data_IF_248001247939
#
_entry.id   IF_248001247939
#
_cell.length_a   1.000
_cell.length_b   1.000
_cell.length_c   1.000
_cell.angle_alpha   90.00
_cell.angle_beta   90.00
_cell.angle_gamma   90.00
#
_symmetry.space_group_name_H-M   'P 1'
#
loop_
_entity.id
_entity.type
_entity.pdbx_description
1 polymer ?
#
# COMPACT_ATOMS: atom_id res chain seq x y z
N UNK A 1 1.42 18.47 13.74
CA UNK A 1 -0.27 17.77 13.90
C UNK A 1 0.05 16.84 15.36
N UNK A 2 -0.58 17.27 16.74
CA UNK A 2 -0.49 16.67 17.87
C UNK A 2 -1.39 14.94 17.43
N UNK A 3 0.10 14.41 17.53
CA UNK A 3 -0.92 12.88 17.11
C UNK A 3 -1.62 11.95 18.50
N UNK A 4 -2.63 11.71 18.75
CA UNK A 4 -2.95 10.81 19.68
C UNK A 4 -2.88 9.28 19.20
N UNK A 5 -3.23 8.70 18.32
CA UNK A 5 -2.76 7.09 17.88
C UNK A 5 -2.06 7.27 16.31
N UNK A 6 -1.25 6.06 16.33
CA UNK A 6 -0.96 5.77 14.57
C UNK A 6 -1.62 4.64 14.72
N UNK A 7 -1.85 4.59 12.84
CA UNK A 7 -3.06 3.48 12.98
C UNK A 7 -2.06 2.96 11.28
N UNK A 8 -2.42 1.85 10.95
CA UNK A 8 -1.63 1.33 9.63
C UNK A 8 -3.17 1.14 8.81
N UNK A 9 -3.16 1.59 7.43
CA UNK A 9 -4.19 1.39 6.76
C UNK A 9 -3.05 0.83 4.95
N UNK A 10 -3.35 -0.39 4.49
CA UNK A 10 -2.82 -0.84 3.33
C UNK A 10 -3.81 -1.29 2.29
N UNK A 11 -3.31 -1.34 1.15
CA UNK A 11 -4.24 -1.72 -0.17
C UNK A 11 -3.00 -2.34 -1.13
N UNK A 12 -2.87 -4.07 -1.31
CA UNK A 12 -2.46 -4.77 -2.49
C UNK A 12 -3.30 -5.62 -3.51
N UNK A 13 -2.79 -5.75 -4.37
CA UNK A 13 -3.06 -6.95 -5.41
C UNK A 13 -3.31 -8.43 -4.37
N UNK A 14 -4.18 -9.05 -4.16
CA UNK A 14 -4.30 -10.28 -3.65
C UNK A 14 -3.99 -11.29 -5.02
N UNK A 15 -3.02 -11.83 -5.66
CA UNK A 15 -3.17 -12.76 -6.63
C UNK A 15 -3.52 -14.23 -6.54
N UNK A 16 -3.86 -14.53 -5.41
CA UNK A 16 -4.73 -15.87 -4.62
C UNK A 16 -6.18 -15.39 -5.25
N UNK A 17 -6.54 -14.50 -4.71
CA UNK A 17 -8.29 -14.05 -4.81
C UNK A 17 -8.11 -13.39 -6.18
N UNK A 18 -7.17 -12.56 -6.87
CA UNK A 18 -7.36 -11.68 -7.54
C UNK A 18 -8.32 -10.65 -7.64
N UNK A 19 -7.37 -10.39 -5.97
CA UNK A 19 -8.55 -9.18 -5.71
C UNK A 19 -8.19 -7.89 -5.07
N UNK A 20 -8.54 -6.76 -4.73
CA UNK A 20 -7.71 -6.20 -4.04
C UNK A 20 -7.75 -6.08 -2.47
N UNK A 21 -6.91 -5.75 -1.53
CA UNK A 21 -7.47 -6.49 -0.69
C UNK A 21 -6.69 -5.19 0.78
N UNK A 22 -7.86 -4.31 1.36
CA UNK A 22 -7.56 -3.38 2.20
C UNK A 22 -6.86 -4.15 3.33
N UNK A 23 -5.87 -3.72 4.19
CA UNK A 23 -5.39 -4.20 5.58
C UNK A 23 -5.21 -3.01 6.63
N UNK A 24 -5.61 -3.06 7.82
CA UNK A 24 -5.90 -1.84 8.38
C UNK A 24 -5.64 -2.76 9.78
N UNK A 25 -4.10 -2.06 10.63
CA UNK A 25 -4.25 -3.02 12.08
C UNK A 25 -3.85 -1.56 13.14
N UNK A 26 -3.93 -1.68 14.09
CA UNK A 26 -3.68 -0.18 15.05
C UNK A 26 -2.08 -0.01 15.57
N UNK A 27 -1.41 -1.35 14.72
CA UNK A 27 -0.26 -1.29 15.03
C UNK A 27 0.60 -0.43 13.68
N UNK A 28 0.43 0.93 14.11
CA UNK A 28 1.06 2.02 13.12
C UNK A 28 2.45 2.77 13.29
N UNK A 29 2.95 3.34 11.93
CA UNK A 29 4.38 3.41 12.35
C UNK A 29 5.48 2.63 12.27
N UNK A 30 5.25 1.30 12.52
CA UNK A 30 6.01 -0.20 12.36
C UNK A 30 5.53 -0.29 10.96
N UNK A 31 7.42 -1.71 10.39
CA UNK A 31 6.54 -2.57 9.43
C UNK A 31 5.91 -3.42 9.47
N UNK A 32 4.61 -3.39 8.29
CA UNK A 32 3.56 -4.52 8.70
C UNK A 32 3.80 -6.02 8.50
N UNK A 33 5.11 -6.10 7.91
CA UNK A 33 5.71 -7.14 7.86
C UNK A 33 5.91 -8.13 8.91
N UNK A 34 6.73 -7.18 10.06
CA UNK A 34 6.92 -7.82 11.30
C UNK A 34 5.62 -8.28 12.02
N UNK A 35 4.28 -7.08 12.04
CA UNK A 35 2.89 -7.12 12.25
C UNK A 35 2.51 -8.89 11.67
N UNK A 36 2.74 -9.16 10.74
CA UNK A 36 1.72 -10.32 9.88
C UNK A 36 3.01 -11.45 10.41
N UNK A 37 3.99 -11.59 10.83
CA UNK A 37 4.73 -12.25 11.70
C UNK A 37 4.31 -12.61 12.69
N UNK A 38 4.46 -11.86 13.57
CA UNK A 38 4.47 -11.98 14.73
C UNK A 38 2.79 -11.75 15.63
N UNK A 39 1.91 -10.99 15.05
CA UNK A 39 0.91 -10.95 15.04
C UNK A 39 -0.21 -10.78 14.37
N UNK A 40 -0.05 -11.52 13.26
CA UNK A 40 -1.19 -11.98 12.38
C UNK A 40 -2.42 -11.55 12.47
N UNK A 41 -2.97 -11.88 13.55
CA UNK A 41 -4.36 -11.21 14.12
C UNK A 41 -5.08 -10.32 14.21
N UNK A 42 -4.21 -9.57 14.06
CA UNK A 42 -4.04 -7.60 14.44
C UNK A 42 -4.31 -6.96 13.03
N UNK A 43 -4.30 -7.76 11.78
CA UNK A 43 -4.04 -6.92 10.74
C UNK A 43 -5.69 -7.44 10.17
N UNK A 44 -6.17 -6.89 10.28
CA UNK A 44 -8.04 -6.65 9.55
C UNK A 44 -7.88 -6.18 8.17
N UNK A 45 -8.34 -7.39 7.17
CA UNK A 45 -8.46 -7.59 5.89
C UNK A 45 -10.03 -7.50 5.38
N UNK A 46 -10.09 -6.06 4.28
CA UNK A 46 -11.31 -6.48 3.52
C UNK A 46 -11.29 -6.24 1.86
N UNK A 47 -11.82 -7.74 1.79
CA UNK A 47 -11.58 -7.84 0.42
C UNK A 47 -12.73 -6.96 -0.62
N UNK A 48 -12.13 -6.24 -1.75
CA UNK A 48 -12.96 -5.87 -2.60
C UNK A 48 -13.09 -6.20 -3.72
N UNK A 49 -14.56 -6.31 -3.91
CA UNK A 49 -15.35 -6.47 -5.33
C UNK A 49 -15.02 -5.64 -6.78
N UNK A 50 -14.27 -6.01 -7.19
CA UNK A 50 -13.96 -5.22 -8.53
C UNK A 50 -14.90 -4.41 -9.47
N UNK A 51 -16.09 -4.96 -9.33
CA UNK A 51 -17.37 -4.48 -9.54
C UNK A 51 -17.89 -3.42 -8.88
N UNK A 52 -17.97 -3.96 -7.85
CA UNK A 52 -18.69 -2.91 -6.51
C UNK A 52 -17.73 -1.87 -5.99
N UNK A 53 -16.32 -2.05 -6.17
CA UNK A 53 -15.41 -0.74 -5.31
C UNK A 53 -15.63 -1.18 -4.04
N UNK A 54 -14.76 -0.44 -3.13
CA UNK A 54 -14.81 -0.69 -1.72
C UNK A 54 -16.41 0.51 -1.46
N UNK A 55 -16.72 -0.46 -0.32
CA UNK A 55 -18.22 0.21 0.13
C UNK A 55 -17.43 1.07 2.15
N UNK A 56 -18.44 2.05 2.05
CA UNK A 56 -18.64 2.51 3.08
C UNK A 56 -18.98 1.87 4.56
N UNK A 57 -19.80 0.39 4.53
CA UNK A 57 -20.32 -0.83 5.22
C UNK A 57 -18.47 -1.15 5.61
N UNK A 58 -17.92 -1.72 4.52
CA UNK A 58 -16.55 -2.67 5.08
C UNK A 58 -15.80 -1.08 5.53
N UNK A 59 -15.72 -0.16 5.14
CA UNK A 59 -14.50 1.15 6.15
C UNK A 59 -15.36 1.23 7.24
N UNK A 60 -16.91 1.38 7.55
CA UNK A 60 -17.01 1.44 8.87
C UNK A 60 -16.65 0.04 9.77
N UNK A 61 -17.01 -0.92 9.02
CA UNK A 61 -16.73 -2.26 10.16
C UNK A 61 -15.04 -2.48 10.86
N UNK A 62 -14.00 -2.20 9.54
CA UNK A 62 -13.25 -1.69 9.70
C UNK A 62 -12.62 -0.91 10.86
N UNK A 63 -13.63 0.63 10.79
CA UNK A 63 -13.11 1.86 11.71
C UNK A 63 -13.35 0.79 13.15
N UNK A 64 -14.67 0.14 13.11
CA UNK A 64 -15.14 0.12 14.79
C UNK A 64 -14.13 -1.09 15.40
N UNK A 65 -13.74 -2.04 14.15
CA UNK A 65 -12.63 -3.35 14.86
C UNK A 65 -11.30 -2.29 15.33
N UNK A 66 -10.93 -1.31 14.76
CA UNK A 66 -9.63 -0.27 15.00
C UNK A 66 -9.93 0.45 16.44
N UNK A 67 -11.51 -0.03 16.86
CA UNK A 67 -11.66 0.77 18.06
C UNK A 67 -11.62 2.36 17.74
N UNK A 68 -11.98 2.52 16.39
CA UNK A 68 -12.58 3.91 16.42
C UNK A 68 -13.99 4.66 16.77
N UNK A 69 -14.41 5.92 17.30
CA UNK A 69 -15.11 6.16 17.65
C UNK A 69 -15.81 7.34 17.01
N UNK A 70 -17.03 7.97 16.88
CA UNK A 70 -17.94 9.12 16.67
C UNK A 70 -17.51 9.88 15.32
N UNK A 71 -17.03 10.46 15.40
CA UNK A 71 -16.08 11.31 13.92
C UNK A 71 -15.67 10.49 13.15
N UNK A 72 -14.98 9.88 13.99
CA UNK A 72 -13.50 8.97 13.32
C UNK A 72 -14.10 8.22 12.32
N UNK A 73 -15.17 7.69 12.60
CA UNK A 73 -15.66 6.30 11.86
C UNK A 73 -16.05 6.60 10.61
N UNK A 74 -16.89 7.47 10.62
CA UNK A 74 -17.16 8.38 9.19
C UNK A 74 -16.30 8.59 8.18
N UNK A 75 -14.86 9.07 8.87
CA UNK A 75 -13.77 10.18 8.13
C UNK A 75 -12.66 8.67 7.92
N UNK A 76 -12.91 7.71 8.66
CA UNK A 76 -12.15 6.49 8.45
C UNK A 76 -12.92 5.99 7.19
N UNK A 77 -14.13 5.49 7.10
CA UNK A 77 -14.88 4.98 5.85
C UNK A 77 -14.67 5.74 4.78
N UNK A 78 -14.86 6.82 4.59
CA UNK A 78 -14.45 8.31 3.65
C UNK A 78 -13.03 7.85 3.28
N UNK A 79 -11.90 8.11 3.67
CA UNK A 79 -10.61 7.46 3.46
C UNK A 79 -10.49 6.19 2.69
N UNK A 80 -10.99 5.00 3.38
CA UNK A 80 -11.15 3.71 2.65
C UNK A 80 -12.02 3.63 1.57
N UNK A 81 -12.81 4.35 1.47
CA UNK A 81 -13.85 4.58 -0.57
C UNK A 81 -12.77 5.15 -0.81
N UNK A 82 -12.30 6.38 -0.73
CA UNK A 82 -11.45 7.06 -1.77
C UNK A 82 -10.18 6.41 -2.04
N UNK A 83 -9.76 6.16 -1.08
CA UNK A 83 -8.42 4.97 -1.47
C UNK A 83 -8.76 4.01 -2.67
N UNK A 84 -9.66 3.04 -2.18
CA UNK A 84 -10.36 2.08 -2.85
C UNK A 84 -10.39 2.43 -4.49
N UNK A 85 -11.45 3.49 -4.55
CA UNK A 85 -11.23 4.11 -6.09
C UNK A 85 -10.06 4.79 -6.64
N UNK A 86 -9.10 5.63 -5.85
CA UNK A 86 -8.09 5.89 -6.16
C UNK A 86 -7.39 4.71 -7.09
N UNK A 87 -7.33 3.42 -5.70
CA UNK A 87 -6.34 2.20 -6.37
C UNK A 87 -6.29 1.71 -7.58
N UNK A 88 -7.67 1.72 -7.61
CA UNK A 88 -8.45 0.79 -9.34
C UNK A 88 -7.70 2.17 -10.11
N UNK A 89 -8.60 3.56 -9.81
CA UNK A 89 -8.96 4.32 -11.17
C UNK A 89 -6.88 4.77 -11.80
N UNK A 90 -6.33 4.95 -10.86
CA UNK A 90 -4.61 4.77 -10.77
C UNK A 90 -3.75 3.68 -11.15
N UNK A 91 -4.14 2.66 -11.41
CA UNK A 91 -3.79 1.64 -11.46
C UNK A 91 -2.33 1.42 -10.95
N UNK A 92 -3.57 1.07 -9.16
CA UNK A 92 -2.26 1.08 -8.14
C UNK A 92 -1.99 -0.09 -7.91
N UNK A 93 -0.55 -0.46 -7.65
CA UNK A 93 0.18 -1.96 -7.15
C UNK A 93 0.09 -2.17 -5.45
N UNK A 94 0.63 -0.94 -5.32
CA UNK A 94 0.87 -0.60 -3.67
C UNK A 94 0.14 0.57 -3.38
N UNK A 95 -0.59 0.36 -2.07
CA UNK A 95 -1.23 2.11 -1.47
C UNK A 95 -0.59 1.78 -0.04
N UNK A 96 -0.02 2.53 0.30
CA UNK A 96 0.38 2.28 2.00
C UNK A 96 0.44 4.03 2.68
N UNK A 97 -0.65 4.04 3.84
CA UNK A 97 -0.32 4.90 4.73
C UNK A 97 -0.18 4.44 6.19
N UNK A 98 1.00 5.12 6.39
CA UNK A 98 1.54 4.00 7.61
C UNK A 98 2.48 5.28 8.15
N UNK A 99 2.40 6.52 9.17
CA UNK A 99 1.12 6.13 9.65
C UNK A 99 -0.09 6.88 9.25
N UNK A 100 -1.58 6.17 9.74
CA UNK A 100 -2.73 6.75 9.56
C UNK A 100 -2.82 7.36 10.65
N UNK A 101 -2.95 8.51 11.08
CA UNK A 101 -3.19 8.88 12.43
C UNK A 101 -4.37 9.44 12.89
N UNK A 102 -4.74 9.17 13.96
CA UNK A 102 -5.57 10.36 15.10
C UNK A 102 -5.25 11.09 15.97
N UNK A 103 -5.71 12.28 15.44
CA UNK A 103 -5.06 13.66 15.96
C UNK A 103 -5.91 13.56 17.63
N UNK A 104 -5.07 14.73 18.16
CA UNK A 104 -5.32 15.42 19.33
C UNK A 104 -6.99 15.73 19.12
N UNK A 105 -7.30 16.64 18.33
CA UNK A 105 -8.67 17.06 17.97
C UNK A 105 -10.25 16.02 17.59
N UNK A 106 -9.02 14.67 17.65
CA UNK A 106 -10.11 13.10 17.26
C UNK A 106 -10.29 13.60 15.35
N UNK A 107 -9.26 14.03 14.87
CA UNK A 107 -9.67 13.60 13.26
C UNK A 107 -8.58 12.46 12.72
N UNK A 108 -9.45 12.01 11.68
CA UNK A 108 -8.42 11.29 10.54
C UNK A 108 -7.48 12.20 9.94
N UNK A 109 -6.62 11.37 10.47
CA UNK A 109 -5.24 12.25 8.98
C UNK A 109 -3.97 11.41 8.89
N UNK A 110 -3.78 11.51 6.92
CA UNK A 110 -2.82 10.32 6.31
C UNK A 110 -2.10 11.13 6.80
N UNK A 111 -0.87 11.05 7.11
CA UNK A 111 0.42 11.58 7.55
C UNK A 111 1.81 11.30 6.17
N UNK A 112 1.77 10.00 6.11
CA UNK A 112 2.54 9.74 4.93
C UNK A 112 1.85 8.44 4.50
N UNK A 113 1.89 8.54 3.08
CA UNK A 113 2.01 7.64 2.04
C UNK A 113 2.75 7.54 0.91
N UNK A 114 3.00 5.64 0.70
CA UNK A 114 3.64 5.26 0.04
C UNK A 114 2.89 4.62 -0.86
N UNK A 115 3.11 5.42 -2.33
CA UNK A 115 1.67 4.47 -3.60
C UNK A 115 2.75 4.14 -4.54
N UNK A 116 2.60 2.78 -5.20
CA UNK A 116 3.34 2.07 -6.36
C UNK A 116 2.30 1.91 -7.57
N UNK A 117 2.41 2.07 -8.83
CA UNK A 117 1.88 2.02 -9.71
C UNK A 117 2.16 1.22 -10.60
N UNK A 118 1.43 0.32 -11.44
CA UNK A 118 1.53 -0.54 -12.40
C UNK A 118 2.23 -0.27 -13.13
N UNK A 119 3.58 -0.72 -13.26
CA UNK A 119 4.29 -0.21 -14.42
C UNK A 119 3.76 -0.73 -15.68
N UNK A 120 2.73 -1.72 -15.97
CA UNK A 120 2.64 -2.08 -17.20
C UNK A 120 1.02 -0.94 -17.19
N UNK A 121 0.82 0.01 -16.57
CA UNK A 121 -0.55 0.81 -16.46
C UNK A 121 0.33 2.24 -17.39
N UNK A 122 1.52 2.17 -17.04
CA UNK A 122 1.77 3.36 -16.86
C UNK A 122 1.47 4.26 -18.32
N UNK A 123 0.83 3.68 -19.88
CA UNK A 123 0.74 4.21 -20.97
C UNK A 123 -0.32 5.24 -20.83
N UNK A 124 -1.31 4.05 -20.01
CA UNK A 124 -2.78 5.15 -19.58
C UNK A 124 -2.46 6.19 -18.52
N UNK A 125 -1.58 5.94 -18.17
CA UNK A 125 -1.45 7.13 -16.63
C UNK A 125 -0.26 8.27 -16.73
N UNK A 126 -0.37 8.98 -18.27
CA UNK A 126 1.06 9.88 -18.35
C UNK A 126 0.76 10.84 -17.83
N UNK A 127 -0.13 11.35 -16.58
CA UNK A 127 0.24 12.05 -15.63
C UNK A 127 1.37 12.09 -14.84
N UNK A 128 0.89 10.60 -14.05
CA UNK A 128 1.43 10.05 -13.08
C UNK A 128 3.07 9.32 -13.48
N UNK A 129 2.84 9.37 -14.81
CA UNK A 129 4.59 8.80 -15.50
C UNK A 129 5.28 10.37 -15.51
N UNK A 130 4.79 11.07 -15.27
CA UNK A 130 5.63 12.28 -15.45
C UNK A 130 6.16 12.91 -13.91
N UNK A 131 5.57 12.13 -13.01
CA UNK A 131 5.59 12.76 -11.05
C UNK A 131 6.73 11.84 -10.98
N UNK A 132 7.38 10.79 -11.50
CA UNK A 132 8.56 10.17 -11.44
C UNK A 132 9.39 10.71 -10.85
N UNK A 133 10.19 10.77 -9.58
CA UNK A 133 11.39 11.53 -9.00
C UNK A 133 12.01 10.53 -9.12
N UNK A 134 13.07 10.45 -10.17
CA UNK A 134 14.55 9.64 -10.32
C UNK A 134 15.67 9.74 -9.10
N UNK A 135 15.26 10.95 -8.42
CA UNK A 135 16.61 10.92 -7.31
C UNK A 135 15.97 9.94 -5.84
N UNK A 136 14.78 9.39 -6.34
CA UNK A 136 13.85 8.55 -4.88
C UNK A 136 14.34 7.31 -5.17
N UNK A 137 15.22 6.83 -6.78
CA UNK A 137 15.64 5.66 -7.26
C UNK A 137 16.55 5.49 -6.42
N UNK A 138 17.03 3.84 -5.90
CA UNK A 138 18.45 3.48 -6.34
C UNK A 138 19.14 3.75 -8.06
N UNK A 139 20.27 4.53 -7.91
CA UNK A 139 20.93 4.96 -9.03
C UNK A 139 21.47 3.68 -9.73
N UNK A 140 21.84 2.72 -9.58
CA UNK A 140 21.62 1.19 -10.31
C UNK A 140 20.66 0.65 -10.78
N UNK A 141 19.35 0.99 -10.04
CA UNK A 141 18.12 0.10 -10.73
C UNK A 141 17.67 1.38 -11.68
N UNK A 142 18.01 2.90 -11.36
CA UNK A 142 17.72 3.74 -12.20
C UNK A 142 18.58 3.33 -13.86
N UNK A 143 19.18 3.17 -13.76
CA UNK A 143 20.14 2.99 -14.52
C UNK A 143 19.94 1.82 -15.45
N UNK A 144 19.78 0.88 -15.01
CA UNK A 144 19.36 -0.20 -15.14
C UNK A 144 18.08 -0.19 -16.23
N UNK A 145 16.77 0.88 -15.34
CA UNK A 145 15.80 0.67 -16.45
C UNK A 145 15.88 1.67 -17.72
N UNK A 146 17.06 2.03 -17.68
CA UNK A 146 17.69 3.00 -19.27
C UNK A 146 17.10 1.99 -20.06
N UNK A 147 17.56 0.51 -19.69
CA UNK A 147 17.92 -0.42 -20.86
C UNK A 147 17.10 -1.16 -20.95
N UNK A 148 15.55 -1.14 -20.18
CA UNK A 148 14.55 -2.21 -20.27
C UNK A 148 14.50 -3.20 -18.88
N UNK A 149 15.69 -3.37 -18.20
CA UNK A 149 16.10 -4.07 -17.35
C UNK A 149 15.58 -4.02 -16.13
N UNK A 150 15.49 -4.87 -15.06
CA UNK A 150 14.87 -4.98 -14.24
C UNK A 150 16.28 -4.99 -12.74
N UNK A 151 16.45 -3.99 -11.96
CA UNK A 151 17.73 -4.52 -10.95
C UNK A 151 17.09 -4.61 -9.60
N UNK A 152 17.46 -5.14 -8.80
CA UNK A 152 17.18 -5.17 -7.39
C UNK A 152 18.22 -5.61 -6.37
N UNK A 153 18.56 -3.94 -5.73
CA UNK A 153 20.21 -4.04 -4.61
C UNK A 153 19.79 -5.23 -3.75
N UNK A 154 20.66 -6.11 -3.56
CA UNK A 154 19.66 -6.99 -2.12
C UNK A 154 21.38 -6.61 -1.68
N UNK A 155 21.46 -6.87 -0.43
CA UNK A 155 22.80 -7.11 0.69
C UNK A 155 23.34 -8.71 0.49
N UNK A 156 24.77 -8.67 0.18
CA UNK A 156 25.10 -9.68 0.06
C UNK A 156 26.66 -9.62 -1.10
N UNK A 157 27.20 -10.69 -1.07
CA UNK A 157 28.85 -10.69 -2.43
C UNK A 157 28.39 -11.65 -3.38
N UNK A 158 27.23 -12.17 -3.96
CA UNK A 158 26.40 -12.85 -5.06
C UNK A 158 25.66 -12.01 -6.07
N UNK A 159 25.95 -11.99 -6.89
CA UNK A 159 25.04 -11.60 -8.54
C UNK A 159 24.40 -12.33 -8.87
N UNK A 160 23.27 -12.10 -9.51
CA UNK A 160 22.42 -12.72 -9.88
C UNK A 160 21.46 -12.23 -11.62
N UNK A 161 22.16 -13.24 -12.73
CA UNK A 161 21.56 -12.28 -13.89
C UNK A 161 20.75 -13.34 -14.65
N UNK A 162 19.85 -13.19 -14.39
CA UNK A 162 18.36 -14.32 -15.55
C UNK A 162 17.65 -13.68 -16.50
N UNK A 163 17.00 -14.40 -17.08
CA UNK A 163 16.19 -14.07 -18.21
C UNK A 163 14.67 -13.94 -17.98
N UNK A 164 14.26 -13.90 -16.43
CA UNK A 164 13.26 -13.41 -16.07
C UNK A 164 13.02 -14.23 -14.73
N UNK A 165 11.91 -13.08 -13.82
CA UNK A 165 11.38 -12.81 -12.61
C UNK A 165 11.62 -14.80 -11.63
N UNK A 166 10.66 -15.21 -12.68
CA UNK A 166 10.41 -16.89 -12.15
C UNK A 166 11.90 -17.81 -12.23
N UNK A 167 13.03 -17.33 -12.62
CA UNK A 167 14.24 -18.19 -12.60
C UNK A 167 14.84 -17.57 -11.71
N UNK A 168 14.89 -15.77 -11.38
CA UNK A 168 15.63 -15.45 -10.33
C UNK A 168 15.08 -15.94 -9.22
N UNK A 169 13.10 -15.82 -8.95
CA UNK A 169 13.08 -16.68 -7.78
C UNK A 169 13.57 -18.36 -6.99
N UNK A 170 13.38 -18.52 -8.12
CA UNK A 170 13.83 -20.32 -8.40
C UNK A 170 15.37 -20.52 -7.97
N UNK A 171 16.35 -19.35 -7.84
CA UNK A 171 17.72 -19.47 -8.13
C UNK A 171 18.07 -19.17 -6.46
N UNK A 172 17.05 -17.81 -5.94
CA UNK A 172 17.21 -17.46 -4.85
C UNK A 172 16.87 -18.04 -3.62
#
# INVERSE_FOLDING_TARGET
>A
TDIARELYLGAVIDRSSRRVVFMASTEGGVEIEQVAEETPEKILRAVIDPALGGQAYQGREMAFKLGLEGKQINQFAQVFVTLSKLFVERDLSLLEINPLVVTEAGDIHCLDAKVSIDGNALYRQKALALMNDASQEDEREAQAAKFGLNYVALEGNIGCMVNGAGLAMGTL
#
